data_IF_240055083924
#
_entry.id   IF_240055083924
#
_cell.length_a   1.000
_cell.length_b   1.000
_cell.length_c   1.000
_cell.angle_alpha   90.00
_cell.angle_beta   90.00
_cell.angle_gamma   90.00
#
_symmetry.space_group_name_H-M   'P 1'
#
loop_
_entity.id
_entity.type
_entity.pdbx_description
1 polymer ?
#
# COMPACT_ATOMS: atom_id res chain seq x y z
N UNK A 1 20.90 28.60 -3.77
CA UNK A 1 20.36 27.39 -4.36
C UNK A 1 19.00 27.66 -2.77
N UNK A 2 18.09 27.68 -2.97
CA UNK A 2 16.97 27.66 -1.96
C UNK A 2 17.00 27.02 -0.87
N UNK A 3 17.60 27.04 0.51
CA UNK A 3 17.83 26.87 1.79
C UNK A 3 16.25 26.70 2.29
N UNK A 4 16.00 25.77 3.29
CA UNK A 4 14.82 25.56 4.23
C UNK A 4 15.18 25.57 5.71
N UNK A 5 15.17 26.09 6.47
CA UNK A 5 15.52 26.14 7.87
C UNK A 5 14.53 25.69 9.03
N UNK A 6 14.16 24.61 9.50
CA UNK A 6 13.14 23.97 10.13
C UNK A 6 13.54 24.26 11.33
N UNK A 7 12.76 25.30 12.40
CA UNK A 7 13.38 25.43 13.92
C UNK A 7 12.34 25.13 15.29
N UNK A 8 12.48 24.82 16.00
CA UNK A 8 11.99 24.19 17.22
C UNK A 8 11.34 22.86 16.51
N UNK A 9 11.82 22.11 16.18
CA UNK A 9 11.16 20.84 15.84
C UNK A 9 11.30 19.68 17.03
N UNK A 10 10.34 18.65 17.12
CA UNK A 10 10.44 17.11 17.59
C UNK A 10 10.40 16.35 16.75
N UNK A 11 12.20 16.36 16.02
CA UNK A 11 12.43 15.38 15.34
C UNK A 11 12.24 13.96 15.60
N UNK A 12 11.72 13.07 14.79
CA UNK A 12 11.24 11.59 15.27
C UNK A 12 11.79 10.88 13.68
N UNK A 13 12.66 9.78 13.81
CA UNK A 13 13.17 8.87 12.72
C UNK A 13 12.87 7.35 13.73
N UNK A 14 13.04 6.19 12.82
CA UNK A 14 13.40 4.76 13.56
C UNK A 14 14.43 4.98 14.50
N UNK A 15 15.66 6.13 13.89
CA UNK A 15 17.06 5.96 14.57
C UNK A 15 17.13 6.73 15.47
N UNK A 16 16.05 8.41 15.36
CA UNK A 16 16.40 9.78 15.81
C UNK A 16 14.82 10.14 17.07
N UNK A 17 15.14 10.40 17.87
CA UNK A 17 14.48 11.10 19.03
C UNK A 17 14.95 13.05 19.83
N UNK A 18 15.02 13.90 18.97
CA UNK A 18 15.64 15.21 19.33
C UNK A 18 14.35 16.02 19.70
N UNK A 19 14.68 16.16 20.67
CA UNK A 19 13.75 17.83 21.20
C UNK A 19 14.50 19.02 20.86
N UNK A 20 13.61 20.31 20.96
CA UNK A 20 13.94 21.30 20.16
C UNK A 20 15.09 21.32 18.58
N UNK A 21 15.05 20.54 18.00
CA UNK A 21 15.86 20.44 16.72
C UNK A 21 15.50 21.49 15.40
N UNK A 22 16.80 21.66 15.18
CA UNK A 22 17.04 22.17 13.65
C UNK A 22 17.22 21.18 12.61
N UNK A 23 16.35 21.75 11.44
CA UNK A 23 16.72 20.75 10.46
C UNK A 23 17.08 21.94 8.98
N UNK A 24 18.09 21.42 8.54
CA UNK A 24 18.67 22.36 7.59
C UNK A 24 18.77 21.96 5.91
N UNK A 25 17.59 21.68 4.71
CA UNK A 25 17.66 21.63 3.86
C UNK A 25 17.92 22.24 2.74
N UNK A 26 18.81 21.80 1.60
CA UNK A 26 18.76 22.82 0.52
C UNK A 26 19.28 21.13 -0.85
N UNK A 27 18.47 22.00 -1.88
CA UNK A 27 18.44 21.37 -3.31
C UNK A 27 18.11 19.92 -3.20
N UNK A 28 16.74 20.08 -1.97
CA UNK A 28 15.95 18.96 -2.01
C UNK A 28 16.42 17.49 -1.18
N UNK A 29 17.59 18.17 -0.32
CA UNK A 29 18.18 17.17 0.95
C UNK A 29 18.06 17.63 2.43
N UNK A 30 18.02 16.91 2.94
CA UNK A 30 18.53 16.97 4.46
C UNK A 30 20.01 17.03 4.45
N UNK A 31 20.59 18.13 4.86
CA UNK A 31 22.01 18.67 4.99
C UNK A 31 22.51 18.12 6.52
N UNK A 32 21.76 19.00 7.51
CA UNK A 32 21.86 18.55 8.21
C UNK A 32 20.58 18.55 9.64
N UNK A 33 20.82 17.48 10.38
CA UNK A 33 19.39 17.92 12.05
C UNK A 33 20.53 18.18 13.63
N UNK A 34 20.48 18.87 14.13
CA UNK A 34 21.13 19.17 15.04
C UNK A 34 20.12 20.09 16.12
N UNK A 35 20.34 19.67 17.69
CA UNK A 35 20.31 20.20 18.61
C UNK A 35 20.67 21.74 19.11
N UNK A 36 21.44 21.76 18.25
CA UNK A 36 22.13 23.27 18.58
C UNK A 36 21.64 24.64 18.20
N UNK A 37 21.35 25.14 18.80
CA UNK A 37 20.49 26.78 18.39
C UNK A 37 21.37 27.47 17.01
N UNK A 38 20.87 27.17 15.57
CA UNK A 38 21.07 28.04 15.21
C UNK A 38 19.93 29.31 14.63
N UNK A 39 20.84 30.83 14.93
CA UNK A 39 20.11 32.06 14.51
C UNK A 39 20.06 31.79 13.33
N UNK A 40 18.94 31.17 12.27
CA UNK A 40 18.35 31.24 10.96
C UNK A 40 18.05 32.28 10.96
N UNK A 41 18.31 33.30 10.35
CA UNK A 41 17.59 34.29 9.62
C UNK A 41 16.82 34.26 8.36
N UNK A 42 15.53 34.40 7.85
CA UNK A 42 14.91 34.35 6.77
C UNK A 42 15.66 35.27 5.74
N UNK A 43 16.27 35.16 4.60
CA UNK A 43 16.22 36.03 3.69
C UNK A 43 15.95 35.69 2.19
N UNK A 44 16.42 36.07 1.20
CA UNK A 44 16.13 35.82 -0.34
C UNK A 44 16.18 34.50 -0.81
N UNK A 45 17.37 33.81 -0.18
CA UNK A 45 16.99 31.83 -0.75
C UNK A 45 17.30 31.33 0.82
N UNK A 46 16.69 31.79 2.03
CA UNK A 46 16.46 31.21 3.09
C UNK A 46 15.22 30.98 3.73
N UNK A 47 14.33 30.13 3.68
CA UNK A 47 13.21 30.21 4.44
C UNK A 47 13.02 29.53 5.49
N UNK A 48 12.74 30.65 6.62
CA UNK A 48 12.62 29.66 8.31
C UNK A 48 11.20 29.10 8.62
N UNK A 49 10.95 28.03 8.64
CA UNK A 49 10.08 27.82 9.34
C UNK A 49 9.77 27.12 11.24
N UNK A 50 9.14 27.96 11.74
CA UNK A 50 9.25 27.83 13.11
C UNK A 50 7.93 26.68 13.33
N UNK A 51 8.21 25.93 13.42
CA UNK A 51 7.12 24.24 13.60
C UNK A 51 6.62 24.43 15.78
N UNK A 52 7.05 25.58 16.11
CA UNK A 52 7.04 25.85 17.75
C UNK A 52 6.93 23.92 18.52
N UNK A 53 7.54 23.53 18.36
CA UNK A 53 7.67 21.82 19.06
C UNK A 53 6.76 20.45 18.20
N UNK A 54 6.17 21.00 17.39
CA UNK A 54 5.62 19.93 16.49
C UNK A 54 6.53 18.89 16.15
N UNK A 55 6.34 17.98 15.78
CA UNK A 55 6.91 16.78 15.24
C UNK A 55 7.29 17.05 13.82
N UNK A 56 8.42 16.51 13.11
CA UNK A 56 8.74 16.33 11.94
C UNK A 56 9.35 15.06 12.20
N UNK A 57 8.94 14.29 10.96
CA UNK A 57 9.35 12.88 10.48
C UNK A 57 9.49 12.71 9.54
N UNK A 58 9.71 11.50 9.00
CA UNK A 58 9.46 11.19 7.58
C UNK A 58 8.16 10.46 6.97
N UNK A 59 7.92 11.33 6.23
CA UNK A 59 7.01 10.97 5.34
C UNK A 59 6.36 9.57 5.03
N UNK A 60 5.52 9.69 5.42
CA UNK A 60 4.66 7.59 5.33
C UNK A 60 5.02 7.51 3.42
N UNK A 61 4.82 6.05 3.56
CA UNK A 61 4.95 4.69 2.23
C UNK A 61 3.59 4.28 2.47
N UNK A 62 2.69 4.58 1.86
CA UNK A 62 1.37 3.60 1.39
C UNK A 62 1.44 2.31 0.24
N UNK A 63 2.03 1.07 0.69
CA UNK A 63 2.24 0.14 -0.78
C UNK A 63 0.47 -0.25 -0.96
N UNK A 64 0.11 0.20 -0.32
CA UNK A 64 -1.60 -0.48 -0.86
C UNK A 64 -2.86 0.36 -0.97
N UNK A 65 -3.46 1.06 -1.43
CA UNK A 65 -4.44 2.14 -1.45
C UNK A 65 -4.92 2.08 -2.78
N UNK A 66 -6.16 1.66 -3.32
CA UNK A 66 -7.22 1.68 -3.83
C UNK A 66 -7.64 3.55 -4.46
N UNK A 67 -8.04 4.04 -3.43
CA UNK A 67 -8.93 5.33 -3.73
C UNK A 67 -9.01 5.90 -2.77
N UNK A 68 -9.59 7.65 -2.83
CA UNK A 68 -10.24 8.16 -1.73
C UNK A 68 -10.73 9.24 -2.33
N UNK A 69 -11.42 9.94 -1.61
CA UNK A 69 -11.99 11.48 -2.06
C UNK A 69 -13.11 11.26 -2.81
N UNK A 70 -13.19 10.16 -3.68
CA UNK A 70 -14.34 9.94 -4.43
C UNK A 70 -13.75 8.68 -5.80
N UNK A 71 -12.55 9.16 -5.79
CA UNK A 71 -12.04 8.48 -6.89
C UNK A 71 -10.93 7.40 -6.75
N UNK A 72 -11.59 6.31 -7.42
CA UNK A 72 -10.57 5.16 -7.77
C UNK A 72 -9.57 4.90 -8.87
N UNK A 73 -7.83 4.14 -8.54
CA UNK A 73 -7.21 3.92 -9.19
C UNK A 73 -7.67 3.38 -10.50
N UNK A 74 -8.51 2.22 -10.44
CA UNK A 74 -9.41 1.51 -11.81
C UNK A 74 -10.21 2.05 -12.53
N UNK A 75 -10.90 3.91 -11.93
CA UNK A 75 -11.36 4.66 -13.17
C UNK A 75 -10.62 4.98 -14.26
N UNK A 76 -11.67 4.71 -15.57
CA UNK A 76 -11.30 5.77 -16.66
C UNK A 76 -10.60 6.78 -16.85
N UNK A 77 -10.93 7.65 -15.62
CA UNK A 77 -10.55 8.71 -15.67
C UNK A 77 -8.88 9.38 -14.98
N UNK A 78 -8.54 10.33 -16.01
CA UNK A 78 -7.15 10.49 -16.09
C UNK A 78 -6.33 10.91 -14.33
N UNK A 79 -7.76 12.03 -14.15
CA UNK A 79 -7.27 12.71 -13.08
C UNK A 79 -7.82 12.14 -11.87
N UNK A 80 -8.27 10.80 -11.84
CA UNK A 80 -8.59 10.04 -10.12
C UNK A 80 -7.08 9.88 -9.87
N UNK A 81 -5.77 9.57 -10.49
CA UNK A 81 -4.70 9.40 -9.82
C UNK A 81 -4.30 10.80 -9.45
N UNK A 82 -4.50 12.21 -9.97
CA UNK A 82 -4.17 13.24 -9.17
C UNK A 82 -4.68 13.82 -7.92
N UNK A 83 -6.33 12.93 -7.81
CA UNK A 83 -7.25 13.43 -6.60
C UNK A 83 -6.79 12.12 -5.68
N UNK A 84 -6.13 11.16 -6.04
CA UNK A 84 -5.49 9.87 -5.31
C UNK A 84 -4.47 10.76 -4.32
N UNK A 85 -3.48 11.18 -5.22
CA UNK A 85 -2.18 11.53 -4.56
C UNK A 85 -2.52 12.77 -4.02
N UNK A 86 -3.55 14.03 -4.11
CA UNK A 86 -3.56 15.25 -3.56
C UNK A 86 -4.01 14.46 -2.09
N UNK A 87 -5.02 13.69 -1.76
CA UNK A 87 -5.46 12.95 -0.75
C UNK A 87 -4.54 12.54 0.05
N UNK A 88 -3.54 11.17 -0.68
CA UNK A 88 -2.24 11.13 0.15
C UNK A 88 -1.60 11.66 0.90
N UNK A 89 -1.46 12.70 0.45
CA UNK A 89 -0.48 13.98 1.01
C UNK A 89 -0.88 14.71 1.71
N UNK A 90 -2.21 15.02 1.80
CA UNK A 90 -2.65 15.81 3.09
C UNK A 90 -2.99 14.60 4.26
N UNK A 91 -2.30 13.48 4.01
CA UNK A 91 -2.88 12.11 5.17
C UNK A 91 -1.45 12.03 5.60
N UNK A 92 -0.16 12.46 5.05
CA UNK A 92 1.32 12.75 5.63
C UNK A 92 1.94 11.64 4.34
N UNK A 93 1.09 10.92 4.35
CA UNK A 93 1.62 10.16 2.66
C UNK A 93 2.16 10.57 1.61
N UNK A 94 3.53 10.68 1.40
CA UNK A 94 4.30 11.76 0.45
C UNK A 94 4.83 10.35 -0.60
N UNK A 95 4.83 9.11 -0.38
CA UNK A 95 4.72 8.36 -1.54
C UNK A 95 3.96 7.02 -1.53
N UNK A 96 3.19 6.37 -2.60
CA UNK A 96 2.24 4.97 -2.34
C UNK A 96 2.45 4.98 -3.76
N UNK A 97 1.93 3.66 -3.35
CA UNK A 97 1.64 2.31 -4.75
C UNK A 97 0.04 2.37 -5.32
N UNK A 98 -0.32 3.32 -6.29
CA UNK A 98 -1.67 3.06 -6.27
C UNK A 98 -2.33 1.58 -6.87
N UNK A 99 -3.03 1.11 -6.11
CA UNK A 99 -3.57 -0.18 -5.87
C UNK A 99 -4.67 -0.75 -6.92
N UNK A 100 -4.57 -1.55 -8.05
CA UNK A 100 -5.20 -1.53 -9.22
C UNK A 100 -6.46 -2.94 -8.32
N UNK A 101 -7.69 -3.17 -8.14
CA UNK A 101 -8.82 -3.96 -8.50
C UNK A 101 -8.49 -5.36 -9.39
N UNK A 102 -8.99 -6.63 -8.84
CA UNK A 102 -9.64 -7.73 -9.84
C UNK A 102 -10.27 -7.24 -11.14
N UNK A 103 -9.69 -6.73 -12.20
CA UNK A 103 -10.23 -6.29 -13.34
C UNK A 103 -9.68 -6.31 -14.63
N UNK A 104 -10.34 -5.99 -15.94
CA UNK A 104 -10.03 -6.34 -17.12
C UNK A 104 -8.69 -6.11 -17.09
N UNK A 105 -8.19 -6.54 -18.11
CA UNK A 105 -6.46 -6.77 -18.42
C UNK A 105 -6.53 -5.51 -19.29
N UNK A 106 -7.53 -5.15 -20.11
CA UNK A 106 -8.17 -3.33 -20.54
C UNK A 106 -7.62 -2.10 -19.65
N UNK A 107 -8.52 -2.42 -18.86
CA UNK A 107 -8.45 -1.88 -17.27
C UNK A 107 -6.92 -1.50 -16.38
N UNK A 108 -6.40 -2.77 -16.60
CA UNK A 108 -4.87 -2.48 -16.13
C UNK A 108 -4.01 -1.84 -16.78
N UNK A 109 -3.89 -2.04 -18.07
CA UNK A 109 -3.41 -1.14 -19.05
C UNK A 109 -3.73 0.48 -18.57
N UNK A 110 -5.11 0.60 -18.64
CA UNK A 110 -5.34 1.95 -18.94
C UNK A 110 -5.18 2.65 -17.39
N UNK A 111 -5.09 1.73 -16.33
CA UNK A 111 -4.37 2.01 -14.62
C UNK A 111 -3.04 2.91 -15.20
N UNK A 112 -2.17 2.17 -15.24
CA UNK A 112 -1.00 1.94 -15.43
C UNK A 112 -0.38 3.37 -16.41
N UNK A 113 -1.12 3.50 -17.98
CA UNK A 113 -1.25 4.75 -18.40
C UNK A 113 -1.42 5.64 -17.54
N UNK A 114 -2.63 5.72 -16.99
CA UNK A 114 -3.04 7.11 -15.97
C UNK A 114 -1.92 7.26 -14.92
N UNK A 115 -1.11 6.42 -14.36
CA UNK A 115 -0.08 6.31 -13.50
C UNK A 115 0.98 6.83 -14.09
N UNK A 116 1.43 6.94 -15.69
CA UNK A 116 2.93 7.20 -16.37
C UNK A 116 2.19 8.75 -16.36
N UNK A 117 0.99 8.69 -16.82
CA UNK A 117 0.78 10.33 -17.35
C UNK A 117 0.77 11.12 -16.14
N UNK A 118 0.52 10.87 -14.73
CA UNK A 118 0.87 11.37 -13.36
C UNK A 118 2.22 11.58 -13.02
N UNK A 119 3.09 10.39 -13.39
CA UNK A 119 4.64 10.87 -13.25
C UNK A 119 5.26 11.59 -14.16
N UNK A 120 5.08 11.86 -15.48
CA UNK A 120 5.38 12.68 -16.60
C UNK A 120 4.83 13.85 -16.39
N UNK A 121 3.52 13.86 -15.57
CA UNK A 121 3.62 15.81 -15.16
C UNK A 121 3.95 16.14 -13.85
N UNK A 122 5.28 15.26 -13.35
CA UNK A 122 6.23 15.79 -12.50
C UNK A 122 5.54 15.38 -11.06
N UNK A 123 4.93 14.43 -10.87
CA UNK A 123 4.16 14.35 -9.88
C UNK A 123 3.95 15.29 -8.99
N UNK A 124 2.83 16.25 -8.60
CA UNK A 124 3.01 17.42 -7.91
C UNK A 124 2.41 17.06 -6.55
N UNK A 125 2.12 15.89 -6.35
CA UNK A 125 1.55 15.22 -4.96
C UNK A 125 2.10 14.49 -4.27
N UNK A 126 1.70 13.59 -3.97
CA UNK A 126 2.39 12.16 -3.25
C UNK A 126 3.28 11.69 -4.48
N UNK A 127 4.63 11.11 -4.45
CA UNK A 127 5.11 10.15 -5.53
C UNK A 127 4.50 9.27 -6.19
N UNK A 128 4.47 8.58 -6.68
CA UNK A 128 3.81 7.19 -7.22
C UNK A 128 5.22 6.47 -8.17
N UNK A 129 6.08 5.75 -7.56
CA UNK A 129 7.39 5.11 -8.18
C UNK A 129 6.97 3.79 -8.73
N UNK A 130 5.42 3.70 -9.22
CA UNK A 130 5.60 2.24 -9.20
C UNK A 130 3.98 1.85 -9.29
N UNK A 131 3.36 0.96 -9.54
CA UNK A 131 1.77 0.75 -8.79
C UNK A 131 1.90 -0.92 -8.65
N UNK A 132 1.14 -1.46 -7.63
CA UNK A 132 0.43 -2.73 -6.90
C UNK A 132 -0.22 -3.32 -7.70
N UNK A 133 -0.45 -4.14 -8.10
CA UNK A 133 -1.20 -4.61 -8.91
C UNK A 133 -2.08 -6.27 -7.77
N UNK A 134 -3.61 -5.89 -7.29
CA UNK A 134 -3.92 -6.80 -6.25
C UNK A 134 -4.84 -7.55 -7.14
N UNK A 135 -4.51 -8.95 -7.36
CA UNK A 135 -4.99 -9.43 -8.67
C UNK A 135 -4.65 -9.48 -9.97
N UNK A 136 -5.01 -9.78 -11.08
CA UNK A 136 -6.55 -10.85 -11.01
C UNK A 136 -6.09 -11.90 -10.39
N UNK A 137 -4.97 -12.57 -10.02
CA UNK A 137 -4.46 -13.85 -9.97
C UNK A 137 -4.89 -14.53 -8.64
N UNK A 138 -6.44 -14.03 -8.06
CA UNK A 138 -6.35 -14.50 -7.00
C UNK A 138 -7.37 -15.83 -6.83
N UNK A 139 -7.48 -16.02 -5.68
CA UNK A 139 -8.80 -17.77 -5.36
C UNK A 139 -10.06 -17.03 -5.38
N UNK A 140 -11.12 -17.57 -6.32
CA UNK A 140 -12.29 -17.33 -5.82
C UNK A 140 -13.30 -17.21 -5.16
N UNK A 141 -12.75 -18.21 -3.89
CA UNK A 141 -13.11 -18.53 -2.72
C UNK A 141 -13.08 -17.61 -1.79
N UNK A 142 -11.93 -16.66 -2.32
CA UNK A 142 -11.49 -15.52 -1.55
C UNK A 142 -11.00 -13.99 -1.89
N UNK A 143 -12.44 -13.70 -2.86
CA UNK A 143 -12.33 -12.32 -3.54
C UNK A 143 -12.60 -11.05 -2.75
N UNK A 144 -13.10 -11.72 -1.58
CA UNK A 144 -13.53 -10.35 -0.71
C UNK A 144 -14.89 -9.55 -1.57
N UNK A 145 -14.27 -8.00 -1.21
CA UNK A 145 -14.36 -7.40 -2.33
C UNK A 145 -14.17 -7.23 -3.77
N UNK A 146 -13.14 -8.06 -4.24
CA UNK A 146 -13.26 -7.85 -5.90
C UNK A 146 -13.94 -8.62 -6.64
N UNK A 147 -14.04 -8.08 -7.82
CA UNK A 147 -15.26 -8.74 -8.64
C UNK A 147 -14.47 -10.19 -9.46
N UNK A 148 -14.94 -11.10 -8.81
CA UNK A 148 -14.90 -12.80 -9.37
C UNK A 148 -15.14 -13.03 -11.13
N UNK A 149 -15.91 -12.14 -11.36
CA UNK A 149 -15.63 -12.47 -13.03
C UNK A 149 -14.37 -12.22 -13.45
N UNK A 150 -13.29 -11.05 -13.59
CA UNK A 150 -11.99 -10.97 -13.72
C UNK A 150 -10.91 -12.32 -13.29
N UNK A 151 -11.60 -12.93 -12.22
CA UNK A 151 -10.25 -13.88 -11.69
C UNK A 151 -9.76 -14.67 -12.41
N UNK A 152 -8.73 -15.22 -12.98
CA UNK A 152 -7.99 -15.95 -14.16
C UNK A 152 -6.53 -16.18 -13.12
N UNK A 153 -6.15 -17.27 -14.29
CA UNK A 153 -4.59 -17.73 -13.74
C UNK A 153 -3.49 -16.78 -13.92
N UNK A 154 -2.55 -17.15 -13.04
CA UNK A 154 -1.13 -15.90 -12.76
C UNK A 154 -0.77 -16.27 -14.52
N UNK A 155 -0.04 -14.86 -15.13
CA UNK A 155 0.18 -14.74 -16.54
C UNK A 155 1.53 -13.96 -16.53
N UNK A 156 2.33 -14.64 -16.86
CA UNK A 156 3.75 -13.43 -16.70
C UNK A 156 4.00 -12.44 -18.28
N UNK A 157 3.23 -13.05 -19.22
CA UNK A 157 2.94 -12.09 -20.25
C UNK A 157 1.86 -11.16 -19.90
N UNK A 158 0.42 -10.70 -19.42
CA UNK A 158 0.03 -9.58 -18.86
C UNK A 158 0.76 -9.02 -17.76
N UNK A 159 1.75 -9.39 -16.84
CA UNK A 159 2.30 -8.83 -16.19
C UNK A 159 3.26 -8.07 -16.59
N UNK A 160 4.03 -8.44 -17.63
CA UNK A 160 4.89 -7.82 -18.42
C UNK A 160 4.32 -6.50 -19.50
N UNK A 161 3.27 -6.67 -20.30
CA UNK A 161 2.33 -5.68 -21.05
C UNK A 161 2.42 -4.29 -19.96
N UNK A 162 1.55 -5.04 -18.57
CA UNK A 162 1.17 -4.11 -17.50
C UNK A 162 2.94 -3.20 -17.78
N UNK A 163 3.92 -3.73 -16.73
CA UNK A 163 5.07 -3.56 -16.45
C UNK A 163 5.54 -2.53 -17.15
N UNK A 164 5.40 -3.26 -18.76
CA UNK A 164 5.99 -2.28 -19.93
C UNK A 164 5.81 -0.62 -20.14
N UNK A 165 4.15 -0.23 -19.57
CA UNK A 165 3.75 0.64 -19.87
C UNK A 165 3.80 1.45 -18.85
N UNK A 166 3.62 0.93 -17.05
CA UNK A 166 4.12 1.78 -15.94
C UNK A 166 4.55 0.74 -14.87
N UNK A 167 5.91 0.85 -14.24
CA UNK A 167 6.43 -0.31 -12.95
C UNK A 167 5.81 -1.09 -12.06
N UNK A 168 5.62 -2.22 -12.26
CA UNK A 168 4.87 -2.76 -11.40
C UNK A 168 6.07 -2.86 -9.95
N UNK A 169 5.85 -2.43 -9.01
CA UNK A 169 6.62 -2.35 -7.93
C UNK A 169 5.89 -3.69 -7.14
N UNK A 170 4.79 -4.12 -6.99
CA UNK A 170 4.27 -5.27 -6.41
C UNK A 170 3.13 -6.06 -7.12
N UNK A 171 2.77 -7.27 -6.74
CA UNK A 171 1.83 -7.79 -7.14
C UNK A 171 1.38 -9.09 -6.12
N UNK A 172 0.04 -9.37 -5.79
CA UNK A 172 -0.71 -9.74 -4.73
C UNK A 172 -1.64 -10.85 -5.67
N UNK A 173 -1.63 -11.94 -5.36
CA UNK A 173 -2.25 -13.18 -5.83
C UNK A 173 -1.76 -14.56 -4.71
N UNK A 174 -3.00 -15.53 -5.33
CA UNK A 174 -3.49 -16.75 -4.93
C UNK A 174 -2.19 -17.32 -5.16
N UNK A 175 -1.34 -17.85 -4.21
CA UNK A 175 0.35 -18.88 -3.86
C UNK A 175 -0.33 -20.19 -4.66
N UNK A 176 -1.31 -21.39 -4.44
CA UNK A 176 -1.60 -22.40 -4.58
C UNK A 176 -2.34 -21.95 -5.85
N UNK A 177 -2.11 -20.86 -6.87
CA UNK A 177 -3.15 -20.83 -8.34
C UNK A 177 -1.89 -22.15 -9.24
N UNK A 178 -2.59 -22.57 -9.96
CA UNK A 178 -1.61 -22.98 -11.42
C UNK A 178 -0.28 -22.53 -11.80
N UNK A 179 0.81 -23.14 -11.52
CA UNK A 179 2.07 -22.00 -11.49
C UNK A 179 2.30 -21.36 -10.44
N UNK A 180 1.74 -20.65 -9.49
CA UNK A 180 1.81 -19.98 -8.57
C UNK A 180 3.36 -19.81 -8.10
N UNK A 181 3.91 -20.90 -8.04
CA UNK A 181 5.34 -20.76 -7.22
C UNK A 181 6.65 -20.42 -8.33
N UNK A 182 6.19 -21.16 -9.65
CA UNK A 182 6.84 -20.31 -10.67
C UNK A 182 6.85 -18.88 -11.38
N UNK A 183 5.49 -18.47 -10.95
CA UNK A 183 5.61 -17.09 -11.36
C UNK A 183 5.79 -16.01 -10.25
N UNK A 184 6.35 -16.48 -9.08
CA UNK A 184 6.71 -15.96 -7.60
C UNK A 184 8.30 -15.76 -8.24
N UNK A 185 8.99 -16.79 -8.69
CA UNK A 185 9.89 -16.59 -9.49
C UNK A 185 9.97 -15.23 -10.30
N UNK A 186 9.18 -15.52 -11.04
CA UNK A 186 9.27 -14.68 -12.91
C UNK A 186 9.39 -12.85 -12.19
N UNK A 187 7.99 -12.96 -11.46
CA UNK A 187 7.96 -11.73 -10.53
C UNK A 187 8.97 -11.17 -9.84
N UNK A 188 10.18 -12.09 -9.48
CA UNK A 188 11.05 -11.81 -8.75
C UNK A 188 12.25 -11.17 -9.68
N UNK A 189 12.38 -12.21 -10.77
CA UNK A 189 13.59 -12.11 -12.00
C UNK A 189 13.22 -10.29 -12.44
N UNK A 190 11.79 -10.10 -12.61
CA UNK A 190 11.60 -9.06 -13.33
C UNK A 190 11.82 -7.55 -11.86
N UNK A 191 12.26 -7.91 -11.16
CA UNK A 191 12.13 -6.64 -10.15
C UNK A 191 10.25 -6.56 -9.43
N UNK A 192 9.72 -7.31 -9.58
CA UNK A 192 8.21 -6.99 -9.22
C UNK A 192 8.62 -7.78 -7.76
N UNK A 193 7.57 -7.34 -6.84
CA UNK A 193 7.62 -8.42 -5.34
C UNK A 193 6.23 -8.61 -5.56
N UNK A 194 6.76 -10.17 -5.70
CA UNK A 194 5.49 -11.08 -5.18
C UNK A 194 4.66 -10.92 -3.49
N UNK A 195 3.99 -11.36 -3.57
CA UNK A 195 2.69 -10.97 -2.45
C UNK A 195 1.93 -11.80 -2.39
N UNK A 196 1.43 -13.05 -1.21
CA UNK A 196 0.88 -13.79 -1.02
C UNK A 196 -0.34 -12.95 -0.77
N UNK A 197 -1.86 -13.03 -1.37
CA UNK A 197 -2.75 -12.62 -0.70
C UNK A 197 -4.15 -13.15 -1.40
N UNK A 198 -5.50 -12.86 -1.12
CA UNK A 198 -6.66 -13.60 -1.43
C UNK A 198 -6.55 -14.68 -1.91
N UNK A 199 -6.23 -15.73 -1.06
CA UNK A 199 -5.68 -17.19 -0.95
C UNK A 199 -6.16 -18.19 -0.23
N UNK A 200 -6.80 -19.17 -0.67
CA UNK A 200 -7.01 -20.16 -0.29
C UNK A 200 -5.67 -21.35 0.30
N UNK A 201 -4.72 -21.04 -0.17
CA UNK A 201 -3.57 -22.24 0.16
C UNK A 201 -3.21 -22.43 1.43
N UNK A 202 -2.01 -23.18 1.68
CA UNK A 202 -1.81 -23.84 2.51
C UNK A 202 -0.22 -23.25 3.02
N UNK A 203 0.48 -24.02 4.31
CA UNK A 203 1.95 -23.82 4.53
C UNK A 203 2.63 -24.13 3.32
N UNK A 204 2.11 -25.33 2.70
CA UNK A 204 3.11 -25.85 1.40
C UNK A 204 3.12 -25.17 0.37
N UNK A 205 2.22 -24.44 -0.09
CA UNK A 205 1.80 -23.64 -1.02
C UNK A 205 2.94 -22.36 -0.77
N UNK A 206 2.71 -21.64 0.26
CA UNK A 206 3.60 -20.47 0.75
C UNK A 206 5.25 -20.92 0.39
N UNK A 207 5.01 -21.95 1.60
CA UNK A 207 6.55 -22.69 1.08
C UNK A 207 7.20 -22.77 -0.06
N UNK A 208 6.55 -23.29 -1.11
CA UNK A 208 6.71 -23.35 -2.40
C UNK A 208 6.97 -21.94 -2.95
N UNK A 209 5.97 -20.64 -2.86
CA UNK A 209 6.38 -19.76 -3.14
C UNK A 209 7.63 -19.28 -2.97
N UNK A 210 7.63 -18.97 -1.40
CA UNK A 210 9.00 -18.62 -0.47
C UNK A 210 9.94 -19.32 -1.07
N UNK A 211 10.41 -20.58 -1.20
CA UNK A 211 11.86 -20.92 -1.76
C UNK A 211 11.81 -20.35 -3.67
N UNK A 212 10.84 -19.83 -4.11
CA UNK A 212 11.09 -19.41 -5.45
C UNK A 212 10.80 -17.56 -5.38
N UNK A 213 11.02 -16.90 -4.22
CA UNK A 213 11.20 -15.55 -3.96
C UNK A 213 10.10 -14.63 -3.73
N UNK A 214 9.15 -15.59 -3.09
CA UNK A 214 7.94 -14.65 -2.32
C UNK A 214 8.31 -14.54 -1.14
N UNK A 215 7.99 -13.02 -0.33
CA UNK A 215 8.70 -12.89 0.98
C UNK A 215 7.92 -11.60 1.25
N UNK A 216 6.55 -11.38 0.71
CA UNK A 216 5.18 -10.60 1.29
C UNK A 216 3.83 -11.34 1.12
N UNK A 217 2.93 -10.42 2.43
CA UNK A 217 1.40 -11.02 2.96
C UNK A 217 1.07 -9.54 2.46
N UNK A 218 0.15 -9.88 1.96
CA UNK A 218 -0.96 -8.95 1.20
C UNK A 218 -2.10 -8.75 2.39
N UNK A 219 -2.34 -7.33 3.42
CA UNK A 219 -2.99 -7.16 4.02
C UNK A 219 -3.82 -8.36 5.26
N UNK A 220 -2.64 -8.94 5.85
CA UNK A 220 -2.25 -10.11 6.59
C UNK A 220 -3.51 -10.38 7.51
N UNK A 221 -4.13 -11.54 7.46
CA UNK A 221 -5.15 -12.29 7.65
C UNK A 221 -6.52 -12.14 6.83
N UNK A 222 -6.40 -10.91 6.20
CA UNK A 222 -7.62 -10.72 5.93
C UNK A 222 -7.79 -11.56 4.36
N UNK A 223 -9.21 -12.24 3.83
CA UNK A 223 -8.87 -13.15 2.93
C UNK A 223 -8.09 -14.44 2.77
N UNK A 224 -7.31 -14.91 3.86
CA UNK A 224 -6.63 -15.78 4.36
C UNK A 224 -7.15 -17.30 4.83
N UNK A 225 -6.76 -18.34 4.95
CA UNK A 225 -6.62 -19.37 5.17
C UNK A 225 -6.00 -19.62 6.89
N UNK A 226 -7.58 -19.27 7.73
CA UNK A 226 -7.52 -18.97 9.18
C UNK A 226 -6.51 -20.23 9.82
N UNK A 227 -5.92 -19.54 11.30
CA UNK A 227 -5.06 -20.26 12.19
C UNK A 227 -6.07 -21.52 12.37
N UNK A 228 -5.39 -23.08 12.38
CA UNK A 228 -6.11 -24.33 13.00
C UNK A 228 -5.56 -25.11 13.16
N UNK A 229 -5.95 -25.45 14.25
CA UNK A 229 -4.47 -26.72 14.69
C UNK A 229 -4.38 -28.08 14.10
N UNK A 230 -4.86 -28.38 13.03
CA UNK A 230 -4.71 -29.62 11.70
C UNK A 230 -4.41 -29.20 10.80
N UNK A 231 -4.76 -27.64 10.17
CA UNK A 231 -4.02 -27.19 9.48
C UNK A 231 -3.66 -25.65 9.40
N UNK A 232 -2.53 -25.58 9.74
CA UNK A 232 -2.01 -24.34 10.43
C UNK A 232 -2.18 -22.98 9.45
N UNK A 233 -2.75 -23.02 8.14
CA UNK A 233 -3.48 -21.81 7.19
C UNK A 233 -2.19 -21.38 6.96
N UNK A 234 -3.14 -20.48 6.06
CA UNK A 234 -2.17 -19.12 5.88
C UNK A 234 -1.70 -17.99 6.59
N UNK A 235 -2.48 -17.73 7.58
CA UNK A 235 -2.23 -16.95 8.50
C UNK A 235 -1.26 -17.41 9.46
N UNK A 236 -1.24 -18.67 9.98
CA UNK A 236 -0.34 -19.63 10.88
C UNK A 236 1.14 -19.57 10.35
N UNK A 237 1.19 -20.05 8.91
CA UNK A 237 2.15 -19.78 7.92
C UNK A 237 3.16 -18.59 8.29
N UNK A 238 2.40 -17.40 7.86
CA UNK A 238 2.87 -16.22 8.36
C UNK A 238 3.30 -15.43 9.25
N UNK A 239 2.65 -16.40 10.43
CA UNK A 239 3.51 -16.35 11.87
C UNK A 239 5.07 -17.37 12.41
N UNK A 240 5.09 -18.19 11.33
CA UNK A 240 5.74 -19.53 11.23
C UNK A 240 7.56 -18.75 10.20
N UNK A 241 7.13 -17.95 9.60
CA UNK A 241 8.12 -17.86 8.25
C UNK A 241 8.83 -15.87 8.86
N UNK A 242 10.06 -15.59 9.71
CA UNK A 242 9.88 -14.96 10.10
C UNK A 242 10.65 -13.55 9.21
N UNK A 243 10.83 -14.20 8.31
CA UNK A 243 11.25 -13.10 6.96
C UNK A 243 10.72 -12.66 6.17
N UNK A 244 9.27 -12.59 6.47
CA UNK A 244 8.11 -12.07 5.13
C UNK A 244 7.77 -10.73 5.72
N UNK A 245 7.76 -9.96 4.91
CA UNK A 245 7.31 -8.97 5.17
C UNK A 245 5.59 -9.01 5.13
N UNK A 246 5.13 -8.12 5.77
CA UNK A 246 3.40 -8.22 6.23
C UNK A 246 2.60 -6.99 6.43
N UNK A 247 1.80 -7.02 4.96
CA UNK A 247 1.20 -5.74 5.49
C UNK A 247 0.25 -5.78 6.16
N UNK A 248 -0.58 -4.94 7.05
CA UNK A 248 -1.56 -4.56 8.16
C UNK A 248 -2.02 -3.44 8.51
N UNK A 249 -3.01 -3.60 8.38
CA UNK A 249 -4.70 -2.66 8.11
C UNK A 249 -4.78 -2.66 9.73
N UNK A 250 -4.46 -1.47 10.35
CA UNK A 250 -4.39 -0.99 11.94
C UNK A 250 -5.87 -0.01 12.12
N UNK A 251 -6.55 -0.07 11.49
CA UNK A 251 -8.16 0.28 11.33
C UNK A 251 -8.91 -0.32 12.66
N UNK A 252 -8.57 -1.13 13.38
CA UNK A 252 -9.05 -1.84 14.62
C UNK A 252 -10.73 -2.21 13.65
N UNK A 253 -11.18 -2.54 12.40
CA UNK A 253 -12.16 -3.11 12.00
C UNK A 253 -12.18 -4.55 11.38
N UNK A 254 -10.76 -4.17 10.43
CA UNK A 254 -10.23 -5.33 9.48
C UNK A 254 -9.68 -6.63 10.48
N UNK A 255 -8.66 -5.91 11.55
CA UNK A 255 -8.11 -6.83 12.65
C UNK A 255 -8.59 -6.36 14.16
N UNK A 256 -9.08 -7.19 14.59
CA UNK A 256 -9.48 -6.73 16.17
C UNK A 256 -8.22 -6.41 17.37
N UNK A 257 -8.28 -5.85 18.05
CA UNK A 257 -6.88 -5.60 19.14
C UNK A 257 -6.08 -6.75 19.19
N UNK A 258 -6.65 -7.71 19.75
CA UNK A 258 -5.72 -9.02 20.37
C UNK A 258 -4.73 -9.52 18.68
N UNK A 259 -5.37 -9.35 17.53
CA UNK A 259 -5.11 -9.50 16.85
C UNK A 259 -3.81 -8.93 16.32
N UNK A 260 -4.26 -7.73 16.36
CA UNK A 260 -3.18 -6.54 16.32
C UNK A 260 -2.28 -6.79 17.11
N UNK A 261 -2.28 -7.03 18.25
CA UNK A 261 -1.43 -7.52 19.71
C UNK A 261 -0.61 -8.64 19.22
N UNK A 262 -0.93 -9.41 18.77
CA UNK A 262 -0.68 -11.20 18.57
C UNK A 262 0.56 -10.63 17.49
N UNK A 263 -0.12 -9.98 16.30
CA UNK A 263 0.90 -9.45 14.86
C UNK A 263 2.37 -8.82 15.34
N UNK A 264 1.87 -7.32 16.36
CA UNK A 264 2.68 -6.70 16.72
C UNK A 264 3.95 -7.33 17.88
N UNK A 265 3.69 -8.65 18.24
CA UNK A 265 4.44 -9.01 19.66
C UNK A 265 5.01 -10.31 18.89
N UNK A 266 4.62 -11.03 18.20
CA UNK A 266 5.28 -12.07 17.17
C UNK A 266 5.95 -11.80 15.97
N UNK A 267 5.52 -10.96 15.21
CA UNK A 267 6.70 -10.05 14.35
C UNK A 267 7.29 -9.02 14.19
N UNK A 268 9.07 -9.32 13.34
CA UNK A 268 9.90 -8.07 13.93
C UNK A 268 8.62 -6.59 13.01
N UNK A 269 9.29 -5.62 13.79
CA UNK A 269 8.73 -4.57 13.38
C UNK A 269 9.40 -3.67 12.06
N UNK A 270 10.64 -4.70 11.59
CA UNK A 270 11.25 -4.31 10.56
C UNK A 270 10.67 -5.04 9.27
N UNK A 271 9.58 -6.00 9.90
CA UNK A 271 8.67 -6.90 8.66
C UNK A 271 7.19 -6.57 8.43
N UNK A 272 6.92 -5.58 9.20
CA UNK A 272 5.43 -4.85 9.23
C UNK A 272 5.63 -3.82 8.79
N UNK A 273 4.40 -3.76 7.00
CA UNK A 273 4.30 -2.66 6.45
C UNK A 273 2.59 -1.98 7.05
N UNK A 274 2.12 -0.84 7.40
CA UNK A 274 1.13 -0.40 7.76
C UNK A 274 0.44 -0.06 7.04
N UNK A 275 -0.19 -0.16 6.19
CA UNK A 275 -1.40 -0.12 4.89
C UNK A 275 -2.58 0.60 5.30
N UNK A 276 -3.32 1.37 4.46
CA UNK A 276 -4.21 1.84 4.15
C UNK A 276 -5.79 0.94 3.93
N UNK A 277 -5.34 0.28 2.58
CA UNK A 277 -6.06 -0.36 2.21
C UNK A 277 -7.33 0.49 1.13
N UNK A 278 -7.47 1.90 1.30
CA UNK A 278 -8.15 2.96 1.55
C UNK A 278 -8.96 2.73 0.39
N UNK A 279 -10.20 2.76 0.08
CA UNK A 279 -11.15 2.78 -0.81
C UNK A 279 -11.71 4.29 -1.05
N UNK A 280 -12.23 4.35 -2.59
CA UNK A 280 -12.54 6.19 -3.06
C UNK A 280 -13.63 6.69 -2.06
N UNK A 281 -14.64 5.75 -1.19
CA UNK A 281 -15.00 6.41 -0.46
C UNK A 281 -14.53 7.31 0.83
N UNK A 282 -13.06 6.61 1.01
CA UNK A 282 -11.97 7.42 2.15
C UNK A 282 -12.12 8.87 2.27
N UNK A 283 -12.71 9.63 3.34
CA UNK A 283 -13.00 10.87 3.29
C UNK A 283 -14.34 11.82 2.94
N UNK A 284 -15.02 10.73 2.33
CA UNK A 284 -16.63 10.53 1.98
C UNK A 284 -17.38 10.51 3.16
N UNK A 285 -18.85 11.57 3.05
CA UNK A 285 -19.99 11.25 4.18
C UNK A 285 -20.53 9.86 4.05
N UNK A 286 -20.75 9.43 5.81
CA UNK A 286 -21.50 8.10 5.68
C UNK A 286 -22.84 8.36 4.50
N UNK A 287 -23.81 6.91 4.08
CA UNK A 287 -24.25 6.84 2.69
C UNK A 287 -23.84 7.29 1.29
N UNK A 288 -22.53 6.84 0.89
CA UNK A 288 -21.95 6.94 -0.06
C UNK A 288 -21.70 5.77 -0.85
N UNK A 289 -22.41 5.92 -1.91
CA UNK A 289 -22.66 4.22 -2.29
C UNK A 289 -21.82 4.47 -3.80
N UNK A 290 -21.25 3.58 -4.07
CA UNK A 290 -20.79 3.63 -5.25
C UNK A 290 -20.33 1.61 -5.67
N UNK A 291 -19.36 1.85 -6.79
CA UNK A 291 -19.23 0.54 -7.50
C UNK A 291 -17.80 0.27 -7.26
N UNK A 292 -17.32 -1.31 -6.90
CA UNK A 292 -15.88 -1.52 -6.90
C UNK A 292 -15.36 -1.95 -7.41
N UNK A 293 -14.87 -2.49 -8.79
CA UNK A 293 -15.20 -2.77 -9.75
C UNK A 293 -16.08 -3.68 -10.64
N UNK A 294 -17.00 -2.96 -10.46
CA UNK A 294 -18.49 -3.73 -10.36
C UNK A 294 -19.32 -4.47 -9.79
N UNK A 295 -18.80 -4.30 -8.10
CA UNK A 295 -19.32 -4.65 -7.05
C UNK A 295 -19.86 -3.39 -6.16
N UNK A 296 -21.27 -3.68 -5.83
CA UNK A 296 -22.01 -2.25 -4.98
C UNK A 296 -21.54 -2.34 -3.92
N UNK A 297 -21.01 -1.24 -3.37
CA UNK A 297 -20.42 -1.16 -2.05
C UNK A 297 -20.85 0.09 -1.26
N UNK A 298 -21.33 0.64 0.44
CA UNK A 298 -21.67 1.64 0.58
C UNK A 298 -21.65 1.80 1.68
N UNK A 299 -20.74 3.14 2.20
CA UNK A 299 -19.80 3.58 3.28
C UNK A 299 -21.13 4.10 4.57
N UNK A 300 -21.11 3.04 5.67
CA UNK A 300 -22.05 3.45 6.62
C UNK A 300 -21.31 2.74 7.85
N UNK A 301 -21.47 4.08 8.84
CA UNK A 301 -20.84 3.86 10.08
C UNK A 301 -19.05 4.20 10.03
N UNK A 302 -18.74 4.68 8.98
CA UNK A 302 -17.42 4.69 8.59
C UNK A 302 -16.70 3.61 8.43
N UNK A 303 -17.64 2.83 7.45
CA UNK A 303 -17.37 1.33 7.07
C UNK A 303 -17.53 0.98 6.00
N UNK A 304 -16.88 0.94 4.86
CA UNK A 304 -17.50 0.13 3.55
C UNK A 304 -17.60 -1.15 3.72
N UNK A 305 -19.10 -1.58 2.81
CA UNK A 305 -19.72 -2.57 3.19
C UNK A 305 -20.35 -2.83 2.00
N UNK A 306 -20.52 -4.22 1.70
CA UNK A 306 -20.82 -4.77 0.48
C UNK A 306 -22.60 -4.55 0.26
N UNK A 307 -23.29 -4.05 -0.78
CA UNK A 307 -24.39 -3.82 -1.48
C UNK A 307 -25.25 -5.72 -0.85
N UNK A 308 -24.48 -6.29 -1.37
CA UNK A 308 -25.48 -7.62 -1.25
C UNK A 308 -25.44 -8.95 0.16
N UNK A 309 -24.23 -7.98 0.43
CA UNK A 309 -24.59 -9.08 2.17
C UNK A 309 -23.58 -8.40 2.92
N UNK A 310 -23.93 -7.40 3.38
CA UNK A 310 -23.19 -5.92 4.46
C UNK A 310 -21.91 -6.23 4.96
N UNK A 311 -21.21 -7.54 4.29
CA UNK A 311 -19.84 -8.32 4.71
C UNK A 311 -19.28 -6.66 4.01
N UNK A 312 -17.49 -6.43 5.28
CA UNK A 312 -16.39 -6.14 4.79
C UNK A 312 -15.78 -6.27 3.28
#
# INVERSE_FOLDING_TARGET
>A
MKKTVIINAHVISPDVDLMNATLVISGGRIRRVTTQAETAKADRDTTVVDVRGQYVMPGFIDVHTHGADGADFCDADPEAIFTLARAKLREGVTTFLPTTLTVSHANLLASAANARRYAEAGAPFAKVPGIHLEGPYINPSRCGAQNPKYVRKPSLRELKEVNAVFPVRQISYAVEAEGGAAFARDCFKLGVVPSCGHTDGTMRDLEAAYRNGLRHLTHFCNQMTPLHHREIGMVGAGFLIDDLNTEVICDRIHLCDDMLRLIFTRRSLAHIQMITDSLRCSHCKDGYAFEMGGVGVTLKDGVARLVSDGHL
#
